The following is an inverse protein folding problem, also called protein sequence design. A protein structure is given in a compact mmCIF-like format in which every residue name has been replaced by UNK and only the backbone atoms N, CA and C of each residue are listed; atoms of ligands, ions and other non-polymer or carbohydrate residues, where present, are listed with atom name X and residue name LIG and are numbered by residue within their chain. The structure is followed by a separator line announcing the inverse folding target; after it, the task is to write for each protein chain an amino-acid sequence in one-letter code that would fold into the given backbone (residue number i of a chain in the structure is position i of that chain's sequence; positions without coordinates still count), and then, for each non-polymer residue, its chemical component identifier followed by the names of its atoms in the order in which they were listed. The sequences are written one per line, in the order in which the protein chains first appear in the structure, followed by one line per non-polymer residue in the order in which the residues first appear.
data_IF_380333145788
#
_entry.id   IF_380333145788
#
_cell.length_a   1.000
_cell.length_b   1.000
_cell.length_c   1.000
_cell.angle_alpha   90.00
_cell.angle_beta   90.00
_cell.angle_gamma   90.00
#
_symmetry.space_group_name_H-M   'P 1'
#
loop_
_entity.id
_entity.type
_entity.pdbx_description
1 polymer ?
#
# COMPACT_ATOMS: atom_id res chain seq x y z
N UNK A 1 -5.58 0.50 9.47
CA UNK A 1 -6.32 -0.27 8.44
C UNK A 1 -5.26 -0.17 7.25
N UNK A 2 -4.94 -1.44 6.77
CA UNK A 2 -4.42 -1.62 5.54
C UNK A 2 -5.10 -1.31 3.91
N UNK A 3 -4.67 -0.42 3.37
CA UNK A 3 -5.20 -0.35 1.88
C UNK A 3 -4.22 -0.76 0.93
N UNK A 4 -5.11 -1.40 0.08
CA UNK A 4 -3.81 -2.26 -1.63
C UNK A 4 -4.54 -1.69 -2.36
N UNK A 5 -3.38 -1.30 -3.37
CA UNK A 5 -4.00 -1.03 -4.97
C UNK A 5 -3.52 -2.39 -5.37
N UNK A 6 -4.15 -2.71 -6.22
CA UNK A 6 -3.56 -3.98 -7.25
C UNK A 6 -3.57 -3.55 -8.61
N UNK A 7 -2.17 -4.84 -9.30
CA UNK A 7 -1.94 -4.04 -10.98
C UNK A 7 -2.79 -5.53 -11.72
N UNK A 8 -4.58 -5.80 -11.86
CA UNK A 8 -4.51 -6.89 -12.57
C UNK A 8 -4.32 -6.19 -13.90
N UNK A 9 -3.64 -5.46 -14.91
CA UNK A 9 -2.85 -5.05 -15.98
C UNK A 9 -1.98 -5.66 -15.91
N UNK A 10 -1.19 -6.45 -15.22
CA UNK A 10 0.23 -6.92 -15.23
C UNK A 10 -0.01 -8.25 -14.79
N UNK A 11 -0.33 -8.80 -13.59
CA UNK A 11 -0.84 -10.26 -12.65
C UNK A 11 -2.48 -10.02 -12.98
N UNK A 12 -3.26 -10.50 -13.71
CA UNK A 12 -4.51 -10.60 -13.69
C UNK A 12 -4.94 -12.05 -12.72
N UNK A 13 -4.37 -12.94 -12.33
CA UNK A 13 -5.05 -13.90 -11.52
C UNK A 13 -4.15 -13.55 -10.41
N UNK A 14 -3.33 -13.21 -9.90
CA UNK A 14 -2.42 -12.74 -8.94
C UNK A 14 -3.42 -12.11 -8.38
N UNK A 15 -4.35 -10.83 -8.84
CA UNK A 15 -4.59 -9.96 -8.24
C UNK A 15 -6.30 -10.40 -7.90
N UNK A 16 -6.99 -11.21 -8.82
CA UNK A 16 -7.78 -12.11 -8.65
C UNK A 16 -7.92 -13.17 -7.66
N UNK A 17 -7.29 -13.53 -7.33
CA UNK A 17 -6.60 -14.50 -6.23
C UNK A 17 -6.60 -13.66 -4.90
N UNK A 18 -5.84 -12.71 -4.80
CA UNK A 18 -5.78 -12.15 -3.60
C UNK A 18 -7.36 -11.04 -3.09
N UNK A 19 -7.78 -10.58 -4.14
CA UNK A 19 -9.25 -9.97 -4.51
C UNK A 19 -10.58 -10.72 -3.70
N UNK A 20 -10.39 -12.32 -4.21
CA UNK A 20 -11.34 -12.73 -3.85
C UNK A 20 -10.83 -13.40 -2.50
N UNK A 21 -9.76 -13.59 -2.35
CA UNK A 21 -9.13 -14.20 -0.79
C UNK A 21 -9.52 -13.23 -0.16
N UNK A 22 -9.52 -11.74 -0.24
CA UNK A 22 -10.16 -10.66 0.80
C UNK A 22 -11.72 -10.57 0.84
N UNK A 23 -12.35 -11.05 -0.24
CA UNK A 23 -14.23 -11.07 -0.01
C UNK A 23 -14.63 -12.49 0.32
N UNK A 24 -13.73 -13.72 0.21
CA UNK A 24 -14.43 -14.39 0.82
C UNK A 24 -15.46 -15.43 -0.17
N UNK A 25 -15.06 -14.85 -1.51
CA UNK A 25 -16.48 -15.21 -2.12
C UNK A 25 -16.40 -16.66 -2.80
N UNK A 26 -15.44 -17.40 -2.83
CA UNK A 26 -15.22 -18.49 -3.20
C UNK A 26 -15.21 -19.71 -2.70
N UNK A 27 -16.00 -19.73 -1.73
CA UNK A 27 -16.00 -20.46 -0.67
C UNK A 27 -15.28 -21.50 0.31
N UNK A 28 -15.11 -22.28 0.15
CA UNK A 28 -14.70 -23.41 0.24
C UNK A 28 -12.89 -23.96 -0.13
N UNK A 29 -12.04 -23.95 0.24
CA UNK A 29 -10.76 -24.35 -0.77
C UNK A 29 -10.56 -25.70 -0.81
N UNK A 30 -10.35 -25.97 -2.08
CA UNK A 30 -10.81 -27.34 -2.43
C UNK A 30 -9.58 -28.14 -1.76
N UNK A 31 -8.29 -28.43 -1.51
CA UNK A 31 -7.19 -29.19 -0.77
C UNK A 31 -7.57 -28.95 0.47
N UNK A 32 -7.68 -27.76 1.13
CA UNK A 32 -7.86 -27.46 2.22
C UNK A 32 -8.81 -27.78 3.17
N UNK A 33 -10.17 -28.01 2.41
CA UNK A 33 -11.16 -28.14 3.06
C UNK A 33 -11.42 -26.99 4.05
N UNK A 34 -10.87 -24.99 4.33
CA UNK A 34 -10.80 -24.17 4.35
C UNK A 34 -11.84 -23.02 4.02
N UNK A 35 -12.42 -22.49 4.44
CA UNK A 35 -12.71 -20.49 3.59
C UNK A 35 -11.51 -20.44 2.77
N UNK A 36 -11.28 -19.82 1.78
CA UNK A 36 -11.04 -19.03 1.14
C UNK A 36 -10.83 -17.64 1.56
N UNK A 37 -10.45 -17.31 2.62
CA UNK A 37 -11.11 -15.91 3.02
C UNK A 37 -9.39 -15.59 4.20
N UNK A 38 -9.28 -14.51 3.78
CA UNK A 38 -8.10 -14.03 4.70
C UNK A 38 -8.80 -12.92 5.76
N UNK A 39 -10.06 -12.92 6.33
CA UNK A 39 -10.30 -12.88 7.81
C UNK A 39 -10.32 -13.81 8.92
N UNK A 40 -9.60 -13.17 9.65
CA UNK A 40 -9.12 -14.55 10.98
C UNK A 40 -7.93 -14.77 10.90
N UNK A 41 -6.48 -14.61 9.60
CA UNK A 41 -5.39 -15.00 9.67
C UNK A 41 -4.94 -14.42 10.70
N UNK A 42 -3.24 -14.51 10.53
CA UNK A 42 -2.34 -13.68 11.20
C UNK A 42 -0.81 -13.38 10.41
N UNK A 43 -0.20 -12.64 10.63
CA UNK A 43 0.74 -12.40 10.22
C UNK A 43 1.95 -12.85 10.90
N UNK A 44 2.11 -14.41 10.51
CA UNK A 44 3.14 -15.44 11.12
C UNK A 44 4.54 -15.61 10.80
N UNK A 45 4.97 -14.46 10.38
CA UNK A 45 6.27 -13.91 9.74
C UNK A 45 6.35 -12.40 9.62
N UNK A 46 7.81 -12.13 10.66
CA UNK A 46 7.80 -11.05 10.63
C UNK A 46 9.49 -10.63 10.56
N UNK A 47 10.31 -9.77 9.86
CA UNK A 47 11.82 -9.41 9.29
C UNK A 47 11.68 -8.06 9.81
N UNK A 48 12.03 -7.66 10.84
CA UNK A 48 12.03 -6.11 10.67
C UNK A 48 13.16 -5.61 9.72
N UNK A 49 13.23 -4.19 9.30
CA UNK A 49 13.74 -3.78 7.74
C UNK A 49 13.80 -4.44 6.93
N UNK A 50 12.60 -5.68 6.21
CA UNK A 50 12.90 -6.23 5.30
C UNK A 50 10.86 -6.44 4.92
N UNK A 51 10.50 -7.17 5.65
CA UNK A 51 9.01 -7.75 5.33
C UNK A 51 8.56 -8.05 6.38
N UNK A 52 6.71 -8.19 6.08
CA UNK A 52 5.83 -8.77 6.87
C UNK A 52 5.04 -9.77 6.03
N UNK A 53 4.87 -11.27 6.54
CA UNK A 53 4.71 -12.02 5.87
C UNK A 53 2.63 -12.63 6.95
N UNK A 54 1.91 -13.16 5.84
CA UNK A 54 0.78 -13.63 6.42
C UNK A 54 -0.07 -14.40 4.91
N UNK A 55 -1.22 -14.35 4.92
CA UNK A 55 -2.15 -15.18 3.87
C UNK A 55 -2.22 -16.90 4.01
N UNK A 56 -1.58 -17.22 5.50
CA UNK A 56 -1.66 -18.71 5.62
C UNK A 56 -3.15 -18.81 6.44
N UNK A 57 -4.20 -18.90 5.75
CA UNK A 57 -5.41 -19.38 6.54
C UNK A 57 -5.92 -20.64 7.22
N UNK A 58 -4.65 -21.78 6.55
CA UNK A 58 -4.67 -22.98 7.10
C UNK A 58 -4.00 -23.97 8.29
N UNK A 59 -2.79 -23.06 8.18
CA UNK A 59 -2.06 -23.84 9.20
C UNK A 59 -1.42 -22.43 10.12
N UNK A 60 -1.61 -21.07 9.69
CA UNK A 60 -1.04 -19.67 10.28
C UNK A 60 0.23 -19.85 10.50
N UNK A 61 1.19 -20.92 9.95
CA UNK A 61 2.68 -20.94 10.29
C UNK A 61 3.76 -20.96 9.02
N UNK A 62 3.15 -20.42 8.22
CA UNK A 62 3.70 -20.63 6.73
C UNK A 62 3.54 -22.03 6.00
N UNK A 63 3.22 -23.09 6.61
CA UNK A 63 3.25 -24.07 5.45
C UNK A 63 2.21 -24.49 5.23
N UNK A 64 0.54 -23.76 5.63
CA UNK A 64 -0.39 -23.65 4.60
C UNK A 64 -0.81 -23.04 3.59
N UNK A 65 -2.27 -23.05 3.42
CA UNK A 65 -2.68 -21.49 3.18
C UNK A 65 -2.98 -22.77 1.30
N UNK A 66 -4.04 -22.11 -0.10
CA UNK A 66 -3.87 -22.36 -1.41
C UNK A 66 -4.79 -21.58 -2.11
N UNK A 67 -4.48 -21.38 -3.35
CA UNK A 67 -5.20 -20.44 -4.26
C UNK A 67 -6.61 -20.35 -4.49
N UNK A 68 -7.42 -19.81 -4.70
CA UNK A 68 -8.54 -19.56 -5.48
C UNK A 68 -9.23 -20.95 -7.12
N UNK A 69 -7.85 -21.28 -7.28
CA UNK A 69 -7.53 -22.30 -8.58
C UNK A 69 -7.19 -23.35 -7.56
N UNK A 70 -6.90 -23.56 -6.58
CA UNK A 70 -6.99 -25.28 -5.82
C UNK A 70 -5.50 -25.39 -5.68
N UNK A 71 -5.51 -25.47 -5.06
CA UNK A 71 -3.66 -25.63 -4.41
C UNK A 71 -2.81 -24.17 -4.30
N UNK A 72 -2.20 -24.93 -5.55
CA UNK A 72 -0.75 -23.65 -6.48
C UNK A 72 -1.22 -23.08 -7.66
N UNK A 73 -0.79 -21.60 -7.76
CA UNK A 73 -0.65 -21.51 -9.41
C UNK A 73 0.53 -21.26 -9.88
N UNK A 74 0.65 -20.98 -11.09
CA UNK A 74 2.66 -20.77 -11.88
C UNK A 74 2.62 -18.85 -11.62
N UNK A 75 3.48 -18.87 -11.41
CA UNK A 75 3.88 -17.17 -11.60
C UNK A 75 3.98 -16.51 -12.84
N UNK A 76 3.58 -15.70 -12.75
CA UNK A 76 2.66 -14.82 -13.65
C UNK A 76 3.53 -14.33 -14.64
N UNK A 77 3.89 -13.20 -14.19
CA UNK A 77 4.97 -11.74 -14.62
C UNK A 77 5.53 -11.49 -13.39
N UNK A 78 7.29 -11.07 -13.79
CA UNK A 78 8.39 -10.36 -13.17
C UNK A 78 8.01 -9.12 -13.90
N UNK A 79 7.87 -8.46 -14.43
CA UNK A 79 7.77 -7.10 -15.17
C UNK A 79 8.13 -6.27 -14.30
N UNK A 80 7.41 -6.22 -12.93
CA UNK A 80 7.56 -5.25 -11.46
C UNK A 80 8.79 -5.85 -10.69
N UNK A 81 9.61 -4.70 -10.22
CA UNK A 81 10.70 -5.32 -8.83
C UNK A 81 9.94 -4.84 -7.72
N UNK A 82 10.89 -5.34 -6.79
CA UNK A 82 11.17 -4.83 -5.66
C UNK A 82 11.94 -3.62 -5.17
N UNK A 83 11.77 -2.45 -5.75
CA UNK A 83 12.41 -1.47 -5.93
C UNK A 83 12.16 -0.45 -4.69
N UNK A 84 11.03 -0.41 -3.91
CA UNK A 84 10.82 -0.47 -3.24
C UNK A 84 9.94 -0.62 -1.50
N UNK A 85 10.60 0.22 -0.77
CA UNK A 85 9.13 -0.56 0.46
C UNK A 85 7.76 -0.17 0.41
N UNK A 86 6.87 -1.23 0.77
CA UNK A 86 5.39 -1.28 0.74
C UNK A 86 4.95 -1.38 -0.18
N UNK A 87 5.58 -3.20 -0.86
CA UNK A 87 4.90 -3.39 -2.76
C UNK A 87 4.42 -4.78 -1.84
N UNK A 88 3.64 -4.82 -2.50
CA UNK A 88 2.90 -6.33 -2.15
C UNK A 88 3.22 -7.54 -2.99
N UNK A 89 3.52 -8.58 -2.53
CA UNK A 89 4.39 -9.65 -3.46
C UNK A 89 3.96 -11.34 -2.80
N UNK A 90 3.30 -12.13 -3.95
CA UNK A 90 3.36 -13.37 -3.24
C UNK A 90 4.37 -14.21 -2.93
N UNK A 91 4.13 -14.85 -1.63
CA UNK A 91 5.42 -15.74 -1.16
C UNK A 91 4.81 -16.90 -1.70
N UNK A 92 6.14 -17.57 -1.76
CA UNK A 92 5.84 -19.29 -2.61
C UNK A 92 7.25 -19.91 -2.00
N UNK A 93 7.10 -21.49 -2.47
CA UNK A 93 8.18 -22.32 -2.15
C UNK A 93 9.28 -23.10 -3.23
N UNK A 94 9.19 -21.94 -4.24
CA UNK A 94 9.92 -22.04 -5.65
C UNK A 94 8.80 -21.81 -6.28
N UNK A 95 9.27 -22.06 -7.94
CA UNK A 95 8.82 -21.57 -9.67
C UNK A 95 7.27 -22.10 -9.35
N UNK A 96 6.58 -21.43 -9.06
CA UNK A 96 5.22 -21.60 -9.63
C UNK A 96 4.41 -22.72 -8.60
N UNK A 97 4.92 -21.95 -7.25
CA UNK A 97 4.18 -22.56 -6.19
C UNK A 97 3.01 -21.56 -5.49
N UNK A 98 2.38 -20.47 -6.37
CA UNK A 98 1.60 -19.45 -5.79
C UNK A 98 0.82 -20.49 -4.87
N UNK A 99 -0.17 -19.53 -3.89
CA UNK A 99 -0.93 -19.98 -3.33
C UNK A 99 -1.85 -19.00 -2.33
N UNK A 100 -2.44 -18.99 -1.66
CA UNK A 100 -2.70 -18.10 -0.54
C UNK A 100 -1.71 -16.77 -0.19
N UNK A 101 -0.14 -16.93 0.68
CA UNK A 101 0.34 -16.64 1.66
C UNK A 101 1.40 -15.25 0.26
N UNK A 102 1.14 -14.12 1.05
CA UNK A 102 1.75 -12.74 0.66
C UNK A 102 2.61 -12.31 1.34
N UNK A 103 3.53 -11.23 0.83
CA UNK A 103 4.45 -10.61 1.69
C UNK A 103 4.19 -9.18 1.55
N UNK A 104 4.42 -8.43 2.41
CA UNK A 104 4.21 -6.89 2.32
C UNK A 104 6.11 -6.37 2.76
N UNK A 105 6.85 -5.76 1.97
CA UNK A 105 7.99 -4.91 1.74
C UNK A 105 7.90 -4.03 2.77
N UNK A 106 9.04 -3.40 3.62
CA UNK A 106 9.55 -2.54 4.14
C UNK A 106 10.84 -1.64 4.18
N UNK A 107 11.55 -2.46 3.20
CA UNK A 107 12.92 -1.97 2.46
C UNK A 107 12.80 -2.70 0.78
N UNK A 108 13.76 -1.60 -0.35
CA UNK A 108 13.75 -2.21 -1.49
C UNK A 108 14.60 -3.82 -0.99
N UNK A 109 14.19 -4.91 -1.97
CA UNK A 109 14.33 -5.95 -1.59
C UNK A 109 14.90 -7.13 -3.11
N UNK A 110 15.94 -6.00 -4.27
CA UNK A 110 15.85 -6.39 -5.88
C UNK A 110 16.43 -7.98 -5.54
N UNK A 111 17.13 -8.67 -4.33
CA UNK A 111 16.95 -10.32 -4.45
C UNK A 111 16.16 -10.67 -4.52
N UNK A 112 14.85 -10.25 -4.41
CA UNK A 112 13.22 -11.61 -4.78
C UNK A 112 13.09 -11.34 -5.46
N UNK A 113 13.99 -10.48 -6.90
CA UNK A 113 13.52 -9.72 -8.48
C UNK A 113 13.12 -11.32 -9.36
N UNK A 114 12.42 -11.57 -10.07
CA UNK A 114 12.08 -13.00 -10.62
C UNK A 114 12.27 -13.88 -9.96
N UNK A 115 11.90 -13.92 -8.63
CA UNK A 115 11.67 -15.05 -7.64
C UNK A 115 10.34 -14.88 -6.93
N UNK A 116 9.65 -14.01 -7.20
CA UNK A 116 8.17 -13.17 -6.06
C UNK A 116 7.56 -12.44 -7.47
N UNK A 117 6.63 -12.55 -7.15
CA UNK A 117 5.48 -11.55 -8.31
C UNK A 117 4.83 -10.33 -7.27
N UNK A 118 5.29 -9.65 -7.75
CA UNK A 118 4.86 -8.17 -7.06
C UNK A 118 3.46 -8.52 -7.61
N UNK A 119 2.15 -7.72 -7.54
CA UNK A 119 1.31 -7.45 -8.27
C UNK A 119 0.41 -6.33 -7.57
N UNK A 120 0.71 -5.19 -6.75
CA UNK A 120 0.25 -4.39 -5.91
C UNK A 120 0.96 -3.52 -5.01
N UNK A 121 0.43 -2.61 -4.25
CA UNK A 121 1.40 -1.85 -2.89
C UNK A 121 0.51 -1.58 -2.19
N UNK A 122 1.20 -0.96 -0.85
CA UNK A 122 -0.13 -0.11 0.06
C UNK A 122 0.17 0.98 -0.48
N UNK A 123 -1.44 1.71 -0.26
CA UNK A 123 -1.73 2.94 -0.70
C UNK A 123 -2.39 3.73 0.51
N UNK A 124 -2.63 2.89 1.43
CA UNK A 124 -3.02 3.48 2.83
C UNK A 124 -2.25 2.89 4.00
N UNK A 125 -1.72 3.26 5.24
CA UNK A 125 -1.75 2.31 6.20
C UNK A 125 -0.09 1.92 6.56
N UNK A 126 0.68 2.56 5.57
CA UNK A 126 2.21 2.84 6.04
C UNK A 126 2.52 2.47 7.71
N UNK A 127 1.85 3.13 8.30
CA UNK A 127 2.07 3.36 9.91
C UNK A 127 1.41 2.33 10.92
N UNK A 128 0.78 1.36 10.05
CA UNK A 128 0.17 -0.11 10.77
C UNK A 128 1.44 -1.26 10.09
N UNK A 129 1.79 -1.03 8.89
CA UNK A 129 3.01 -2.01 8.23
C UNK A 129 4.14 -2.08 9.38
N UNK A 130 4.75 -0.50 9.46
CA UNK A 130 5.75 -0.37 10.71
C UNK A 130 5.64 -0.75 11.92
N UNK A 131 4.18 -0.83 12.71
CA UNK A 131 4.32 -1.38 13.39
C UNK A 131 3.83 -2.73 14.08
N UNK A 132 3.25 -3.41 12.75
CA UNK A 132 3.41 -4.79 12.65
C UNK A 132 5.35 -5.75 12.59
N UNK A 133 5.78 -4.87 12.07
CA UNK A 133 7.08 -5.16 11.52
C UNK A 133 8.47 -4.63 13.33
N UNK A 134 8.08 -3.60 14.01
CA UNK A 134 8.29 -3.25 15.00
C UNK A 134 7.77 -4.26 16.15
N UNK A 135 7.04 -5.21 16.10
CA UNK A 135 6.84 -6.32 17.11
C UNK A 135 7.71 -7.34 17.38
N UNK A 136 8.05 -7.66 18.84
CA UNK A 136 9.17 -8.56 18.80
C UNK A 136 8.94 -9.94 18.41
N UNK A 137 9.51 -10.33 18.16
CA UNK A 137 9.83 -11.96 17.41
C UNK A 137 10.75 -13.24 17.90
N UNK A 138 10.01 -14.44 17.74
CA UNK A 138 11.02 -15.67 18.53
C UNK A 138 11.98 -15.60 17.28
N UNK A 139 12.83 -16.77 17.65
CA UNK A 139 13.68 -17.34 16.45
C UNK A 139 13.63 -17.61 15.36
N UNK A 140 12.13 -17.88 15.34
CA UNK A 140 11.44 -18.58 13.43
C UNK A 140 11.26 -17.39 12.72
N UNK A 141 11.40 -16.13 13.92
CA UNK A 141 10.38 -14.79 13.06
C UNK A 141 9.05 -14.48 12.99
N UNK A 142 8.42 -14.87 14.59
CA UNK A 142 6.88 -14.83 14.37
C UNK A 142 6.96 -14.09 15.36
N UNK A 143 5.66 -13.09 15.20
CA UNK A 143 5.70 -12.37 16.78
C UNK A 143 5.11 -13.23 17.55
N UNK A 144 5.48 -12.76 18.68
CA UNK A 144 4.85 -13.24 20.10
C UNK A 144 3.90 -12.77 20.49
N UNK A 145 3.04 -11.41 19.63
CA UNK A 145 2.01 -10.90 19.61
C UNK A 145 1.39 -10.96 18.27
N UNK A 146 -0.01 -11.97 18.34
CA UNK A 146 -0.29 -12.16 17.04
C UNK A 146 -1.49 -10.85 16.31
N UNK A 147 -0.59 -10.65 15.35
CA UNK A 147 -1.34 -9.66 14.06
C UNK A 147 -2.42 -9.82 13.71
N UNK A 148 -3.50 -10.05 14.17
CA UNK A 148 -4.85 -10.93 13.07
C UNK A 148 -5.54 -9.89 12.19
N UNK A 149 -5.62 -10.24 11.40
CA UNK A 149 -6.54 -9.75 10.43
C UNK A 149 -7.61 -9.84 10.89
N UNK A 150 -8.24 -8.40 11.64
CA UNK A 150 -9.75 -9.18 12.21
C UNK A 150 -11.02 -8.92 10.91
N UNK A 151 -10.81 -8.10 9.64
CA UNK A 151 -11.69 -7.92 8.35
C UNK A 151 -10.92 -7.41 7.74
N UNK A 152 -11.18 -8.31 6.54
CA UNK A 152 -10.90 -7.92 4.98
C UNK A 152 -11.88 -7.61 4.26
N UNK A 153 -12.00 -7.18 2.75
CA UNK A 153 -12.85 -7.30 1.39
C UNK A 153 -12.24 -6.23 0.15
N UNK A 154 -13.07 -5.84 -0.01
CA UNK A 154 -12.65 -5.32 -1.63
C UNK A 154 -13.45 -3.70 -1.32
N UNK A 155 -12.94 -2.80 -2.03
CA UNK A 155 -13.17 -0.98 -1.80
C UNK A 155 -14.30 -0.79 -3.07
N UNK A 156 -15.36 -1.05 -3.20
CA UNK A 156 -15.71 -0.57 -4.40
C UNK A 156 -16.13 1.07 -4.08
N UNK A 157 -15.58 1.83 -5.46
CA UNK A 157 -16.00 3.39 -5.21
C UNK A 157 -17.22 3.66 -5.20
N UNK A 158 -17.98 4.42 -4.36
CA UNK A 158 -19.07 4.86 -4.56
C UNK A 158 -19.26 6.12 -5.25
N UNK A 159 -20.15 6.02 -6.16
CA UNK A 159 -20.21 7.17 -7.25
C UNK A 159 -21.07 8.15 -6.90
N UNK A 160 -21.26 9.27 -6.07
CA UNK A 160 -22.18 10.11 -5.58
C UNK A 160 -23.25 10.59 -7.52
N UNK A 161 -24.18 10.13 -7.31
CA UNK A 161 -24.74 11.03 -8.41
C UNK A 161 -25.28 12.41 -8.07
N UNK A 162 -24.74 13.35 -8.53
CA UNK A 162 -25.09 14.76 -8.32
C UNK A 162 -27.02 14.68 -9.09
N UNK A 163 -27.24 14.51 -7.80
CA UNK A 163 -28.58 15.14 -8.10
C UNK A 163 -29.08 16.12 -8.26
N UNK A 164 -29.83 16.46 -9.95
CA UNK A 164 -29.67 17.70 -10.55
C UNK A 164 -30.66 18.64 -9.90
N UNK A 165 -30.66 19.60 -9.36
CA UNK A 165 -31.55 20.54 -8.75
C UNK A 165 -32.44 21.20 -10.00
N UNK A 166 -33.61 20.18 -10.39
CA UNK A 166 -34.28 20.65 -11.43
C UNK A 166 -35.41 22.24 -10.72
N UNK A 167 -34.82 23.34 -11.04
CA UNK A 167 -35.44 24.28 -10.81
C UNK A 167 -37.40 24.18 -11.42
N UNK A 168 -38.08 24.25 -10.63
CA UNK A 168 -39.46 24.38 -11.03
C UNK A 168 -39.77 25.68 -11.83
N UNK A 169 -39.89 26.02 -12.62
CA UNK A 169 -40.26 27.09 -12.99
C UNK A 169 -41.64 26.97 -12.87
N UNK A 170 -42.47 28.18 -11.85
CA UNK A 170 -43.92 28.51 -11.42
C UNK A 170 -44.36 29.90 -12.43
N UNK A 171 -44.79 29.78 -13.30
CA UNK A 171 -45.72 30.61 -13.70
C UNK A 171 -46.81 30.88 -12.67
N UNK A 172 -46.86 32.43 -13.27
CA UNK A 172 -47.91 32.65 -12.30
C UNK A 172 -47.83 34.62 -13.30
N UNK A 173 -49.52 35.07 -13.80
CA UNK A 173 -49.47 36.21 -14.52
C UNK A 173 -49.78 37.38 -13.95
N UNK A 174 -49.54 38.28 -14.35
CA UNK A 174 -49.80 39.73 -14.52
C UNK A 174 -50.48 40.30 -13.45
N UNK A 175 -50.76 41.44 -12.65
CA UNK A 175 -50.35 42.85 -13.55
C UNK A 175 -49.83 43.70 -12.89
N UNK A 176 -49.21 44.77 -13.76
CA UNK A 176 -49.13 46.04 -13.18
C UNK A 176 -48.71 46.86 -11.85
N UNK A 177 -47.64 48.09 -11.75
CA UNK A 177 -46.96 49.12 -12.30
C UNK A 177 -45.90 49.22 -11.47
N UNK A 178 -44.72 50.12 -11.82
CA UNK A 178 -44.82 51.28 -13.00
C UNK A 178 -43.08 51.92 -12.88
N UNK A 179 -42.78 52.35 -14.17
CA UNK A 179 -41.92 53.83 -14.02
C UNK A 179 -40.18 53.32 -13.88
N UNK A 180 -39.59 53.95 -15.19
CA UNK A 180 -38.68 54.35 -15.85
C UNK A 180 -36.92 53.61 -16.09
N UNK A 181 -36.59 54.01 -17.28
CA UNK A 181 -35.10 54.15 -17.52
C UNK A 181 -34.02 53.84 -17.65
N UNK A 182 -34.06 52.76 -18.70
CA UNK A 182 -32.72 52.62 -19.65
C UNK A 182 -31.57 53.08 -19.16
N UNK A 183 -30.14 51.89 -19.18
CA UNK A 183 -29.23 52.12 -20.37
C UNK A 183 -28.41 51.17 -20.45
N UNK A 184 -28.21 50.49 -21.23
CA UNK A 184 -26.70 49.28 -21.64
C UNK A 184 -25.36 50.09 -20.77
N UNK A 185 -25.03 48.88 -20.12
CA UNK A 185 -23.74 48.48 -20.91
C UNK A 185 -23.50 46.86 -20.34
N UNK A 186 -22.73 46.08 -21.30
CA UNK A 186 -22.28 44.31 -20.95
C UNK A 186 -21.08 44.67 -19.45
N UNK A 187 -20.64 43.75 -19.96
CA UNK A 187 -18.96 43.15 -18.99
C UNK A 187 -18.87 43.91 -17.84
N UNK A 188 -18.82 44.76 -17.31
CA UNK A 188 -18.23 44.99 -16.06
C UNK A 188 -19.24 44.62 -14.64
N UNK A 189 -18.60 43.68 -14.08
CA UNK A 189 -18.94 43.74 -12.15
C UNK A 189 -18.14 42.08 -12.09
N UNK A 190 -17.90 40.98 -12.89
CA UNK A 190 -17.50 39.56 -12.60
C UNK A 190 -16.23 40.27 -12.23
N UNK A 191 -15.54 41.05 -12.15
CA UNK A 191 -14.22 41.94 -11.98
C UNK A 191 -13.72 41.97 -10.36
N UNK A 192 -14.81 41.79 -9.58
CA UNK A 192 -14.57 42.65 -8.26
C UNK A 192 -14.48 41.00 -7.06
N UNK A 193 -15.19 40.34 -7.34
CA UNK A 193 -15.35 39.06 -6.69
C UNK A 193 -13.24 38.55 -6.97
N UNK A 194 -12.97 38.59 -8.02
CA UNK A 194 -11.45 37.75 -8.07
C UNK A 194 -10.40 38.82 -7.27
N UNK A 195 -10.32 39.52 -6.89
CA UNK A 195 -9.64 40.81 -6.47
C UNK A 195 -9.61 40.43 -4.63
N UNK A 196 -10.35 39.62 -4.38
CA UNK A 196 -10.97 39.51 -2.96
C UNK A 196 -9.86 37.77 -2.63
N UNK A 197 -9.63 36.96 -3.63
CA UNK A 197 -8.43 35.71 -3.64
C UNK A 197 -6.87 36.14 -3.65
N UNK A 198 -6.75 36.74 -4.29
CA UNK A 198 -5.14 37.01 -4.40
C UNK A 198 -4.17 37.95 -3.41
N UNK A 199 -5.33 38.23 -2.71
CA UNK A 199 -4.48 38.78 -1.23
C UNK A 199 -4.47 37.66 -0.40
N UNK A 200 -4.66 36.46 0.03
CA UNK A 200 -4.54 35.67 0.94
C UNK A 200 -3.19 34.36 0.40
N UNK A 201 -3.06 34.47 -1.10
CA UNK A 201 -2.02 33.90 -1.09
C UNK A 201 -0.82 34.72 -1.01
N UNK A 202 -0.66 35.53 -1.09
CA UNK A 202 1.05 36.20 -0.90
C UNK A 202 0.70 36.77 0.49
N UNK A 203 0.48 35.79 2.11
CA UNK A 203 1.08 35.78 3.08
C UNK A 203 1.62 34.52 4.10
N UNK A 204 2.25 33.47 3.01
CA UNK A 204 2.75 32.00 3.57
C UNK A 204 3.43 31.97 2.97
N UNK A 205 4.32 33.16 2.07
CA UNK A 205 5.44 32.80 1.00
C UNK A 205 6.62 33.58 1.63
N UNK A 206 6.75 34.64 2.34
CA UNK A 206 7.93 34.99 2.83
C UNK A 206 8.33 34.62 4.09
N UNK A 207 9.47 33.88 4.21
CA UNK A 207 9.90 33.64 5.30
C UNK A 207 11.94 33.27 4.36
N UNK A 208 12.09 33.98 3.70
CA UNK A 208 13.41 33.99 2.91
C UNK A 208 14.35 33.52 4.17
N UNK A 209 15.19 32.24 3.71
CA UNK A 209 16.65 32.48 2.94
C UNK A 209 17.94 33.32 3.49
N UNK A 210 18.72 32.70 3.76
CA UNK A 210 19.83 33.52 4.20
C UNK A 210 21.12 32.63 3.60
N UNK A 211 21.65 32.60 2.68
CA UNK A 211 22.79 31.91 2.36
C UNK A 211 24.16 32.81 2.49
N UNK A 212 25.13 32.19 3.09
CA UNK A 212 26.48 33.33 2.77
C UNK A 212 27.51 31.68 2.61
N UNK A 213 28.31 32.56 1.15
CA UNK A 213 29.65 31.67 1.22
C UNK A 213 31.08 31.95 1.96
N UNK A 214 31.77 30.75 2.14
CA UNK A 214 33.11 30.79 1.81
C UNK A 214 33.13 29.87 3.22
N UNK A 215 34.38 29.17 3.64
CA UNK A 215 35.26 29.07 2.78
C UNK A 215 35.62 27.36 3.14
N UNK A 216 36.70 27.10 2.45
CA UNK A 216 37.11 25.77 2.81
C UNK A 216 38.24 25.49 4.17
N UNK A 217 37.97 24.68 4.70
CA UNK A 217 39.83 24.24 5.22
C UNK A 217 39.50 22.71 5.02
N UNK A 218 41.03 22.20 5.71
CA UNK A 218 41.11 21.14 5.74
C UNK A 218 42.15 20.66 6.77
N UNK A 219 41.35 19.63 7.81
CA UNK A 219 41.59 19.38 9.21
C UNK A 219 40.50 17.99 9.30
N UNK A 220 40.43 17.15 9.00
CA UNK A 220 40.91 15.92 9.55
C UNK A 220 40.11 15.51 10.91
N UNK A 221 39.01 16.12 12.04
CA UNK A 221 38.18 15.65 12.97
C UNK A 221 36.49 15.45 12.78
N UNK A 222 36.05 14.32 13.10
CA UNK A 222 34.57 13.78 13.70
C UNK A 222 34.09 14.13 14.92
N UNK A 223 32.47 14.89 14.51
CA UNK A 223 31.66 14.94 15.22
C UNK A 223 31.47 13.82 16.92
N UNK A 224 31.68 13.97 17.68
CA UNK A 224 31.55 13.46 19.25
C UNK A 224 29.92 12.78 19.29
N UNK A 225 29.15 12.45 18.80
CA UNK A 225 27.99 11.72 19.30
C UNK A 225 27.91 10.99 17.67
N UNK A 226 28.44 10.29 16.61
CA UNK A 226 28.30 8.87 16.15
C UNK A 226 29.34 7.87 16.59
N UNK A 227 28.45 7.43 17.54
CA UNK A 227 28.45 6.38 17.64
C UNK A 227 28.76 4.83 16.55
N UNK A 228 29.21 4.95 15.51
CA UNK A 228 29.36 3.97 14.39
C UNK A 228 29.65 2.51 15.17
N UNK A 229 28.72 1.85 15.36
CA UNK A 229 28.63 0.17 15.49
C UNK A 229 29.21 -0.21 14.70
N UNK A 230 30.29 -0.84 14.45
CA UNK A 230 30.74 -1.47 13.42
C UNK A 230 30.27 -3.18 13.68
N UNK A 231 28.87 -2.96 12.78
CA UNK A 231 28.09 -4.66 13.02
C UNK A 231 28.88 -5.40 12.67
N UNK A 232 29.85 -6.35 13.16
CA UNK A 232 30.88 -7.14 12.42
C UNK A 232 29.59 -8.16 11.63
N UNK A 233 30.12 -8.61 10.44
CA UNK A 233 29.15 -9.46 9.37
C UNK A 233 29.02 -10.56 9.83
N UNK A 234 29.46 -11.20 10.99
CA UNK A 234 29.77 -12.51 11.76
C UNK A 234 28.73 -12.46 12.83
N UNK A 235 28.27 -11.47 13.43
CA UNK A 235 27.04 -11.41 14.55
C UNK A 235 25.62 -11.35 14.05
N UNK A 236 25.54 -10.80 12.85
CA UNK A 236 23.94 -11.18 12.57
C UNK A 236 23.72 -12.63 12.28
N UNK A 237 22.26 -13.07 13.04
CA UNK A 237 22.03 -14.21 13.12
C UNK A 237 21.87 -15.23 11.76
N UNK A 238 21.96 -15.76 11.81
CA UNK A 238 21.27 -16.56 10.48
C UNK A 238 19.87 -16.93 10.54
N UNK A 239 19.05 -15.99 9.96
CA UNK A 239 17.48 -16.30 9.59
C UNK A 239 17.69 -16.80 8.61
N UNK A 240 16.60 -17.73 9.54
CA UNK A 240 16.59 -19.33 7.98
C UNK A 240 15.95 -18.63 6.95
N UNK A 241 16.05 -18.41 6.02
CA UNK A 241 15.44 -17.82 4.67
C UNK A 241 15.30 -18.86 3.73
N UNK A 242 15.41 -20.44 3.91
CA UNK A 242 14.80 -21.59 3.39
C UNK A 242 13.56 -21.36 2.67
N UNK A 243 12.56 -20.50 3.05
CA UNK A 243 11.57 -20.59 2.62
C UNK A 243 11.00 -19.14 1.51
N UNK A 244 12.27 -18.33 1.60
CA UNK A 244 12.23 -17.05 0.47
C UNK A 244 13.12 -17.34 -0.79
N UNK A 245 14.33 -17.83 -0.15
CA UNK A 245 15.76 -17.50 -1.22
C UNK A 245 15.19 -19.02 -1.94
N UNK A 246 14.84 -19.22 -3.27
CA UNK A 246 15.37 -20.10 -3.81
C UNK A 246 16.18 -21.68 -3.83
N UNK A 247 15.80 -22.89 -2.45
CA UNK A 247 16.17 -23.52 -2.35
C UNK A 247 17.06 -23.86 -3.75
N UNK A 248 18.51 -23.89 -3.33
CA UNK A 248 19.48 -24.55 -4.75
C UNK A 248 18.74 -26.37 -4.81
N UNK A 249 18.21 -26.23 -5.78
CA UNK A 249 17.93 -27.78 -6.34
C UNK A 249 18.95 -28.80 -6.76
N UNK A 250 20.04 -29.35 -5.77
CA UNK A 250 20.94 -30.09 -5.83
C UNK A 250 19.95 -31.96 -5.10
N UNK A 251 19.46 -32.30 -6.00
CA UNK A 251 19.23 -33.74 -5.84
C UNK A 251 18.54 -34.34 -7.67
#
# INVERSE_FOLDING_TARGET
RLVFELQPELAPKTCENFRALCTGEKGIGQKTGKPLHYKGIVFHRVVKDFMIQSGDFSNSNGTGGESIYGGTFDDEEFTLKHDKPFLLSMANRGKNTNGSQFFITTQPAPHLDNVHVVFGSVVSGHDLVRQIEQLPVDRNSRPLQDAVVANCGELVRQVRERKEKKKKKSKSSASDDSDDDDDESSKKRKKDKKKKKEIKIKKEKNSDDNLEEGELDDDGEQHPMTTVTKIDPSEIPEVSNKFLMRGDGRR
#
